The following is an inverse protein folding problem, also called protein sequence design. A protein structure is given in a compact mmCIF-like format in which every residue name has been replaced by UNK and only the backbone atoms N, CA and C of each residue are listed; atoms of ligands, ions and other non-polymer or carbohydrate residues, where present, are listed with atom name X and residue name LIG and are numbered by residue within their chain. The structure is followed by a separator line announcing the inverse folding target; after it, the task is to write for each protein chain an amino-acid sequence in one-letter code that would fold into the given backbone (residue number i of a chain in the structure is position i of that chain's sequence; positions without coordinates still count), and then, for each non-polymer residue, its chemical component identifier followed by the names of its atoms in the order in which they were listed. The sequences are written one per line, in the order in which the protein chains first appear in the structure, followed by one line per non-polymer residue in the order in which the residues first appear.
data_IF_937853414444
#
_entry.id   IF_937853414444
#
_cell.length_a   1.000
_cell.length_b   1.000
_cell.length_c   1.000
_cell.angle_alpha   90.00
_cell.angle_beta   90.00
_cell.angle_gamma   90.00
#
_symmetry.space_group_name_H-M   'P 1'
#
loop_
_entity.id
_entity.type
_entity.pdbx_description
1 polymer ?
#
# COMPACT_ATOMS: atom_id res chain seq x y z
N UNK A 1 -48.47 27.17 6.85
CA UNK A 1 -48.43 25.55 6.65
C UNK A 1 -48.13 24.92 4.78
N UNK A 2 -48.44 25.93 3.97
CA UNK A 2 -48.18 25.27 2.30
C UNK A 2 -47.05 25.82 1.98
N UNK A 3 -45.93 26.75 2.83
CA UNK A 3 -44.28 26.80 2.42
C UNK A 3 -43.58 25.67 3.41
N UNK A 4 -43.98 24.96 4.45
CA UNK A 4 -43.25 24.33 5.34
C UNK A 4 -43.32 22.82 4.13
N UNK A 5 -44.93 22.34 3.76
CA UNK A 5 -45.02 21.48 3.07
C UNK A 5 -44.24 21.39 1.60
N UNK A 6 -44.09 22.45 0.73
CA UNK A 6 -43.51 22.55 -0.21
C UNK A 6 -41.80 22.62 -0.10
N UNK A 7 -41.38 22.74 1.07
CA UNK A 7 -39.88 22.91 1.93
C UNK A 7 -39.57 21.37 1.89
N UNK A 8 -40.39 20.65 2.63
CA UNK A 8 -40.06 19.19 2.97
C UNK A 8 -40.55 18.57 1.66
N UNK A 9 -40.81 18.65 0.90
CA UNK A 9 -41.16 17.98 -0.26
C UNK A 9 -39.62 18.04 -1.35
N UNK A 10 -39.79 19.67 -1.22
CA UNK A 10 -37.95 19.86 -2.03
C UNK A 10 -36.85 19.03 -1.51
N UNK A 11 -37.04 18.74 -0.14
CA UNK A 11 -35.80 18.12 0.73
C UNK A 11 -36.09 16.77 0.07
N UNK A 12 -37.05 16.29 0.45
CA UNK A 12 -37.53 14.93 -0.20
C UNK A 12 -37.16 14.16 -1.45
N UNK A 13 -37.42 15.60 -2.34
CA UNK A 13 -36.94 14.98 -3.78
C UNK A 13 -35.90 15.21 -3.81
N UNK A 14 -34.94 16.10 -3.54
CA UNK A 14 -33.33 16.20 -3.17
C UNK A 14 -32.95 15.05 -2.55
N UNK A 15 -33.16 14.51 -1.61
CA UNK A 15 -32.91 12.97 -1.04
C UNK A 15 -33.16 11.93 -1.76
N UNK A 16 -34.38 12.01 -2.51
CA UNK A 16 -34.89 11.15 -3.56
C UNK A 16 -33.66 11.03 -4.91
N UNK A 17 -33.40 12.28 -5.14
CA UNK A 17 -32.42 12.14 -6.64
C UNK A 17 -31.16 11.72 -5.90
N UNK A 18 -30.46 11.93 -4.48
CA UNK A 18 -29.17 11.94 -3.97
C UNK A 18 -29.28 10.00 -3.77
N UNK A 19 -30.23 9.47 -3.69
CA UNK A 19 -30.38 7.68 -3.67
C UNK A 19 -30.53 7.50 -5.14
N UNK A 20 -31.33 8.41 -5.93
CA UNK A 20 -31.63 7.42 -7.22
C UNK A 20 -30.50 7.37 -8.80
N UNK A 21 -29.31 8.13 -7.98
CA UNK A 21 -28.11 8.07 -8.81
C UNK A 21 -27.73 7.16 -9.30
N UNK A 22 -28.09 6.06 -9.99
CA UNK A 22 -27.31 5.63 -10.99
C UNK A 22 -26.12 3.94 -10.15
N UNK A 23 -26.51 2.94 -10.28
CA UNK A 23 -26.10 1.93 -10.83
C UNK A 23 -25.09 2.05 -11.82
N UNK A 24 -23.57 3.04 -12.16
CA UNK A 24 -22.42 2.55 -13.35
C UNK A 24 -22.43 1.09 -12.12
N UNK A 25 -21.82 0.07 -12.79
CA UNK A 25 -21.60 -0.98 -12.58
C UNK A 25 -20.01 -1.31 -12.22
N UNK A 26 -20.13 -0.21 -10.83
CA UNK A 26 -18.58 -0.72 -10.89
C UNK A 26 -19.08 -1.84 -9.58
N UNK A 27 -18.18 -2.91 -9.98
CA UNK A 27 -17.91 -3.79 -8.85
C UNK A 27 -17.37 -3.48 -7.39
N UNK A 28 -17.71 -3.94 -6.58
CA UNK A 28 -16.88 -3.82 -5.17
C UNK A 28 -15.57 -4.59 -5.26
N UNK A 29 -14.63 -4.15 -5.11
CA UNK A 29 -13.08 -4.08 -4.89
C UNK A 29 -13.22 -5.92 -4.27
N UNK A 30 -13.19 -6.77 -4.15
CA UNK A 30 -12.69 -7.54 -3.42
C UNK A 30 -11.49 -7.74 -2.15
N UNK A 31 -11.89 -7.21 -0.98
CA UNK A 31 -10.73 -7.38 -0.07
C UNK A 31 -10.11 -5.40 -0.07
N UNK A 32 -10.79 -5.27 -1.06
CA UNK A 32 -10.75 -3.69 -1.11
C UNK A 32 -11.89 -2.69 -0.73
N UNK A 33 -12.01 -1.41 -1.07
CA UNK A 33 -13.02 -0.65 -0.90
C UNK A 33 -14.35 -0.81 -1.64
N UNK A 34 -15.41 -1.09 -0.96
CA UNK A 34 -16.24 -0.95 -1.45
C UNK A 34 -16.92 0.44 -2.21
N UNK A 35 -17.92 0.06 -3.37
CA UNK A 35 -18.61 0.93 -4.02
C UNK A 35 -19.52 1.72 -2.88
N UNK A 36 -19.31 3.29 -2.97
CA UNK A 36 -20.13 4.00 -2.05
C UNK A 36 -19.85 3.83 -0.36
N UNK A 37 -18.91 3.13 -0.04
CA UNK A 37 -18.27 3.02 1.24
C UNK A 37 -18.14 4.25 2.26
N UNK A 38 -18.77 4.40 2.99
CA UNK A 38 -18.91 5.57 3.55
C UNK A 38 -18.37 5.23 5.45
N UNK A 39 -17.73 4.14 5.58
CA UNK A 39 -17.26 3.95 6.57
C UNK A 39 -15.89 3.37 6.33
N UNK A 40 -14.87 2.45 7.01
CA UNK A 40 -13.70 1.89 6.71
C UNK A 40 -14.34 0.29 6.16
N UNK A 41 -13.18 -0.19 5.39
CA UNK A 41 -13.57 -1.18 5.28
C UNK A 41 -13.67 -2.56 6.10
N UNK A 42 -14.92 -3.95 5.88
CA UNK A 42 -14.71 -4.49 7.23
C UNK A 42 -13.73 -5.04 7.63
N UNK A 43 -13.82 -5.14 8.91
CA UNK A 43 -12.63 -5.11 9.72
C UNK A 43 -12.08 -6.79 9.35
N UNK A 44 -10.82 -7.24 9.56
CA UNK A 44 -10.35 -8.77 9.49
C UNK A 44 -9.61 -8.95 10.76
N UNK A 45 -9.53 -8.37 11.29
CA UNK A 45 -8.37 -8.22 12.76
C UNK A 45 -9.31 -7.44 13.95
N UNK A 46 -8.91 -7.83 15.43
CA UNK A 46 -9.55 -7.32 16.63
C UNK A 46 -9.27 -5.83 16.49
N UNK A 47 -8.10 -5.58 15.68
CA UNK A 47 -7.76 -4.39 15.94
C UNK A 47 -8.41 -3.62 15.19
N UNK A 48 -8.74 -3.86 13.53
CA UNK A 48 -9.33 -3.26 12.57
C UNK A 48 -11.22 -2.93 13.06
N UNK A 49 -11.52 -4.32 13.79
CA UNK A 49 -12.61 -4.37 14.25
C UNK A 49 -13.09 -2.95 15.58
N UNK A 50 -11.86 -3.11 16.58
CA UNK A 50 -11.78 -1.52 17.31
C UNK A 50 -11.82 -0.59 17.15
N UNK A 51 -10.99 -0.15 15.89
CA UNK A 51 -11.08 1.27 15.00
C UNK A 51 -12.17 1.10 14.72
N UNK A 52 -12.65 0.22 13.69
CA UNK A 52 -13.93 0.55 12.78
C UNK A 52 -14.85 0.97 14.21
N UNK A 53 -15.83 0.39 15.03
CA UNK A 53 -16.06 0.75 16.69
C UNK A 53 -16.07 2.45 16.81
N UNK A 54 -14.85 2.45 17.00
CA UNK A 54 -14.31 4.02 17.86
C UNK A 54 -14.71 5.15 16.68
N UNK A 55 -14.33 4.51 15.52
CA UNK A 55 -14.83 5.30 14.24
C UNK A 55 -16.28 5.66 14.66
N UNK A 56 -17.52 4.49 14.49
CA UNK A 56 -18.81 4.81 14.30
C UNK A 56 -19.06 5.62 15.59
N UNK A 57 -18.31 5.33 16.49
CA UNK A 57 -18.94 6.17 17.82
C UNK A 57 -18.52 7.37 17.90
N UNK A 58 -17.84 7.63 17.02
CA UNK A 58 -17.34 9.20 16.48
C UNK A 58 -18.37 9.98 15.88
N UNK A 59 -18.77 9.05 14.81
CA UNK A 59 -19.90 9.72 13.57
C UNK A 59 -20.42 9.59 14.21
N UNK A 60 -21.29 9.12 14.89
CA UNK A 60 -22.60 9.44 15.79
C UNK A 60 -22.55 10.44 16.79
N UNK A 61 -21.88 10.42 17.43
CA UNK A 61 -21.60 11.68 18.70
C UNK A 61 -21.39 12.77 17.10
N UNK A 62 -20.48 13.29 16.80
CA UNK A 62 -20.58 14.16 15.10
C UNK A 62 -21.95 14.17 14.82
N UNK A 63 -22.44 13.48 14.45
CA UNK A 63 -23.99 13.95 13.98
C UNK A 63 -25.34 13.81 14.76
N UNK A 64 -24.85 13.92 16.30
CA UNK A 64 -25.76 14.80 17.05
C UNK A 64 -25.55 15.72 17.53
N UNK A 65 -24.33 15.92 17.48
CA UNK A 65 -24.44 17.66 17.82
C UNK A 65 -24.15 18.07 16.37
N UNK A 66 -23.94 17.90 15.54
CA UNK A 66 -24.50 18.34 13.92
C UNK A 66 -25.92 19.21 14.53
N UNK A 67 -26.90 17.79 14.24
CA UNK A 67 -28.26 18.17 14.38
C UNK A 67 -28.67 19.29 15.51
N UNK A 68 -28.24 19.10 16.70
CA UNK A 68 -28.40 19.23 18.05
C UNK A 68 -28.48 21.05 17.18
N UNK A 69 -27.02 21.44 17.10
CA UNK A 69 -26.56 23.13 16.83
C UNK A 69 -27.18 23.30 15.62
N UNK A 70 -27.57 22.57 14.47
CA UNK A 70 -28.27 23.28 13.20
C UNK A 70 -29.49 23.18 13.05
N UNK A 71 -29.97 21.76 14.57
CA UNK A 71 -31.61 22.56 14.92
C UNK A 71 -31.95 23.79 15.85
N UNK A 72 -31.29 24.00 16.33
CA UNK A 72 -31.35 24.94 17.41
C UNK A 72 -31.53 26.81 16.12
N UNK A 73 -30.11 26.50 15.76
CA UNK A 73 -29.83 27.75 14.67
C UNK A 73 -31.04 27.80 13.54
N UNK A 74 -31.17 26.66 13.17
CA UNK A 74 -32.22 26.55 12.17
C UNK A 74 -33.93 27.20 12.62
N UNK A 75 -34.18 26.59 13.94
CA UNK A 75 -35.38 26.81 14.89
C UNK A 75 -35.11 28.74 14.95
N UNK A 76 -34.43 28.78 15.64
CA UNK A 76 -33.79 30.37 15.48
C UNK A 76 -34.41 31.32 14.74
N UNK A 77 -33.51 30.99 13.16
CA UNK A 77 -33.84 31.82 12.41
C UNK A 77 -35.34 31.84 11.53
N UNK A 78 -35.87 30.37 11.76
CA UNK A 78 -37.34 30.69 11.48
C UNK A 78 -38.04 31.40 12.22
N UNK A 79 -38.08 31.46 13.84
CA UNK A 79 -39.07 31.66 14.78
C UNK A 79 -38.83 32.80 15.37
N UNK A 80 -37.40 33.35 15.48
CA UNK A 80 -37.06 34.59 15.80
C UNK A 80 -36.79 35.90 14.85
N UNK A 81 -37.52 35.23 13.60
CA UNK A 81 -37.34 36.32 12.46
C UNK A 81 -37.85 37.43 12.74
N UNK A 82 -36.86 38.31 12.34
CA UNK A 82 -37.71 40.39 12.46
C UNK A 82 -38.75 40.18 11.83
N UNK A 83 -39.47 39.40 10.61
CA UNK A 83 -40.76 39.75 9.64
C UNK A 83 -41.74 38.96 10.71
N UNK A 84 -41.64 38.29 11.38
CA UNK A 84 -42.70 37.29 12.24
C UNK A 84 -42.53 39.10 13.38
N UNK A 85 -42.20 40.18 13.47
CA UNK A 85 -42.54 41.03 14.68
C UNK A 85 -41.62 40.79 15.85
N UNK A 86 -40.92 39.73 16.07
CA UNK A 86 -39.92 39.17 17.09
C UNK A 86 -39.26 40.50 17.29
N UNK A 87 -38.61 40.57 18.37
CA UNK A 87 -37.80 41.82 19.22
C UNK A 87 -36.90 40.98 19.55
N UNK A 88 -35.61 41.30 19.50
CA UNK A 88 -34.20 40.72 20.10
C UNK A 88 -34.10 40.59 21.60
N UNK A 89 -34.08 39.27 22.26
CA UNK A 89 -33.86 39.66 23.33
C UNK A 89 -32.72 40.28 23.98
N UNK A 90 -32.40 40.33 25.32
CA UNK A 90 -31.86 41.68 26.14
C UNK A 90 -30.88 40.82 27.22
N UNK A 91 -31.05 39.67 27.24
CA UNK A 91 -29.95 38.81 27.70
C UNK A 91 -28.44 38.84 26.99
N UNK A 92 -27.32 38.81 27.78
CA UNK A 92 -26.14 39.22 26.91
C UNK A 92 -25.19 38.07 27.25
N UNK A 93 -25.47 37.16 28.54
CA UNK A 93 -24.93 36.04 28.93
C UNK A 93 -25.36 35.27 29.91
N UNK A 94 -25.14 34.11 30.33
CA UNK A 94 -25.62 33.24 31.03
C UNK A 94 -24.69 32.10 31.30
N UNK A 95 -24.16 32.10 32.59
CA UNK A 95 -23.20 31.47 33.49
C UNK A 95 -23.54 29.88 33.15
N UNK A 96 -24.59 29.69 33.16
CA UNK A 96 -25.33 27.97 33.10
C UNK A 96 -24.76 27.52 31.93
N UNK A 97 -25.29 28.27 31.13
CA UNK A 97 -25.48 27.37 29.59
C UNK A 97 -23.60 27.89 29.45
N UNK A 98 -22.94 28.73 29.54
CA UNK A 98 -21.37 28.47 29.73
C UNK A 98 -20.85 27.48 30.26
N UNK A 99 -21.29 27.72 31.08
CA UNK A 99 -20.50 25.88 31.92
C UNK A 99 -20.96 24.64 31.54
N UNK A 100 -22.11 24.56 30.82
CA UNK A 100 -22.91 23.22 30.11
C UNK A 100 -21.99 23.20 28.81
N UNK A 101 -21.70 24.47 28.13
CA UNK A 101 -21.26 23.22 27.09
C UNK A 101 -19.67 23.95 27.06
N UNK A 102 -18.96 24.34 28.15
CA UNK A 102 -17.50 23.49 28.76
C UNK A 102 -17.66 22.46 28.91
N UNK A 103 -18.40 21.88 29.66
CA UNK A 103 -17.84 20.89 30.63
C UNK A 103 -19.00 19.38 29.61
N UNK A 104 -19.65 19.81 28.76
CA UNK A 104 -20.28 18.47 28.20
C UNK A 104 -19.34 17.91 27.47
N UNK A 105 -18.60 18.90 26.23
CA UNK A 105 -18.05 18.49 25.50
C UNK A 105 -16.42 18.58 25.87
N UNK A 106 -15.78 19.22 27.05
CA UNK A 106 -14.70 17.81 28.06
C UNK A 106 -15.36 16.50 28.33
N UNK A 107 -16.40 16.42 29.07
CA UNK A 107 -16.72 15.27 29.32
C UNK A 107 -16.61 13.82 28.02
N UNK A 108 -17.34 14.40 27.06
CA UNK A 108 -16.92 13.80 25.43
C UNK A 108 -15.84 13.00 25.10
N UNK A 109 -14.79 14.09 25.40
CA UNK A 109 -13.63 13.79 24.66
C UNK A 109 -13.05 12.77 25.74
N UNK A 110 -13.09 12.74 26.88
CA UNK A 110 -12.33 12.08 27.72
C UNK A 110 -13.09 10.63 27.90
N UNK A 111 -14.32 10.90 27.35
CA UNK A 111 -15.21 9.29 27.18
C UNK A 111 -14.38 8.86 25.82
N UNK A 112 -14.11 9.04 24.71
CA UNK A 112 -13.53 8.82 23.76
C UNK A 112 -12.15 8.73 23.93
N UNK A 113 -11.66 9.42 24.50
CA UNK A 113 -10.12 9.18 24.71
C UNK A 113 -9.78 7.77 25.57
N UNK A 114 -10.32 7.16 26.28
CA UNK A 114 -10.10 5.85 27.23
C UNK A 114 -9.67 4.66 26.48
N UNK A 115 -10.99 4.82 25.20
CA UNK A 115 -11.07 3.19 24.60
C UNK A 115 -9.80 3.66 23.37
N UNK A 116 -10.19 4.78 22.90
CA UNK A 116 -8.62 4.90 22.02
C UNK A 116 -7.57 4.56 22.61
N UNK A 117 -7.00 4.97 23.24
CA UNK A 117 -5.69 4.94 24.47
C UNK A 117 -5.83 3.20 24.50
N UNK A 118 -6.75 2.70 24.67
CA UNK A 118 -6.18 1.29 24.66
C UNK A 118 -6.30 0.22 23.51
N UNK A 119 -6.79 0.91 22.30
CA UNK A 119 -6.32 0.33 21.18
C UNK A 119 -5.03 1.13 20.30
N UNK A 120 -4.79 2.37 20.81
CA UNK A 120 -3.23 2.66 20.62
C UNK A 120 -2.62 1.56 21.08
N UNK A 121 -2.79 1.68 22.30
CA UNK A 121 -1.58 0.54 23.29
C UNK A 121 -1.63 -0.95 22.98
N UNK A 122 -2.89 -1.22 22.55
CA UNK A 122 -2.74 -2.56 21.81
C UNK A 122 -2.11 -2.69 20.67
N UNK A 123 -2.07 -1.66 19.62
CA UNK A 123 -1.60 -1.59 18.36
C UNK A 123 0.19 -1.68 18.05
N UNK A 124 0.94 -1.25 19.65
CA UNK A 124 1.64 -1.11 20.08
C UNK A 124 2.47 -2.12 20.66
N UNK A 125 2.30 -3.18 20.78
CA UNK A 125 2.39 -4.87 21.21
C UNK A 125 2.48 -5.76 20.18
N UNK A 126 3.83 -5.72 19.59
CA UNK A 126 4.65 -6.19 18.51
C UNK A 126 5.55 -7.75 19.24
N UNK A 127 5.32 -7.67 20.54
CA UNK A 127 5.87 -8.70 21.11
C UNK A 127 5.29 -10.28 20.70
N UNK A 128 5.73 -11.24 20.63
CA UNK A 128 5.85 -12.79 20.67
C UNK A 128 4.71 -12.94 19.46
N UNK A 129 5.44 -12.41 18.29
CA UNK A 129 5.14 -12.31 16.96
C UNK A 129 5.23 -13.85 16.54
N UNK A 130 4.37 -14.95 15.72
CA UNK A 130 4.68 -16.07 14.82
C UNK A 130 5.68 -15.65 14.36
N UNK A 131 5.60 -14.76 13.03
CA UNK A 131 5.89 -14.60 12.06
C UNK A 131 6.74 -13.30 12.14
N UNK A 132 7.53 -13.10 11.52
CA UNK A 132 7.87 -11.36 11.51
C UNK A 132 9.02 -11.32 10.09
N UNK A 133 8.33 -10.07 9.31
CA UNK A 133 8.60 -9.76 7.94
C UNK A 133 9.13 -8.13 7.98
N UNK A 134 9.82 -7.68 7.25
CA UNK A 134 10.81 -6.96 6.90
C UNK A 134 9.87 -6.09 5.45
N UNK A 135 9.36 -5.32 5.51
CA UNK A 135 8.49 -4.66 4.16
C UNK A 135 9.22 -3.43 4.26
N UNK A 136 10.63 -3.20 2.94
CA UNK A 136 10.91 -2.32 2.34
C UNK A 136 10.62 -1.17 1.20
N UNK A 137 10.21 -0.34 1.35
CA UNK A 137 9.76 0.43 0.89
C UNK A 137 10.67 1.14 -0.13
N UNK A 138 10.51 1.23 -1.60
CA UNK A 138 11.32 1.86 -2.78
C UNK A 138 10.32 2.35 -3.77
N UNK A 139 10.78 3.55 -4.35
CA UNK A 139 10.11 4.46 -5.22
C UNK A 139 10.28 2.97 -6.25
N UNK A 140 9.50 2.52 -6.97
CA UNK A 140 7.95 2.56 -6.39
C UNK A 140 7.33 1.11 -6.54
N UNK A 141 7.67 0.24 -5.79
CA UNK A 141 7.23 -1.10 -5.45
C UNK A 141 7.51 -1.29 -3.75
N UNK A 142 7.03 -2.77 -3.23
CA UNK A 142 7.68 -3.24 -1.77
C UNK A 142 8.54 -4.26 -1.84
N UNK A 143 9.77 -3.81 -1.16
CA UNK A 143 10.50 -5.36 -0.84
C UNK A 143 9.73 -5.96 0.12
N UNK A 144 9.52 -7.66 0.26
CA UNK A 144 9.25 -8.17 1.49
C UNK A 144 10.60 -9.20 1.82
N UNK A 145 10.97 -8.90 3.00
CA UNK A 145 12.08 -10.47 3.69
C UNK A 145 11.37 -10.90 4.77
N UNK A 146 10.97 -12.29 5.07
CA UNK A 146 10.29 -12.91 5.94
C UNK A 146 11.90 -13.41 6.84
N UNK A 147 12.18 -12.39 8.29
CA UNK A 147 13.10 -12.45 8.46
C UNK A 147 13.22 -13.30 10.14
N UNK A 148 11.80 -13.81 10.41
CA UNK A 148 11.38 -14.89 11.54
C UNK A 148 9.70 -15.86 11.53
N UNK A 149 10.16 -16.83 11.93
CA UNK A 149 9.26 -17.77 11.69
C UNK A 149 8.97 -18.48 10.83
N UNK A 150 7.74 -19.18 10.55
CA UNK A 150 7.69 -19.90 9.45
C UNK A 150 7.51 -18.98 7.70
N UNK A 151 8.74 -19.51 6.83
CA UNK A 151 8.96 -19.02 5.84
C UNK A 151 10.46 -18.01 5.91
N UNK A 152 10.72 -18.41 7.17
CA UNK A 152 12.04 -17.16 7.26
C UNK A 152 13.21 -17.56 6.47
N UNK A 153 13.79 -16.63 5.57
CA UNK A 153 14.44 -16.79 4.44
C UNK A 153 14.13 -16.46 2.70
N UNK A 154 12.55 -15.94 2.96
CA UNK A 154 12.08 -16.15 1.81
C UNK A 154 11.84 -14.63 1.19
N UNK A 155 12.16 -14.04 0.22
CA UNK A 155 12.50 -12.42 0.03
C UNK A 155 12.06 -12.48 -1.42
N UNK A 156 11.12 -11.27 -2.09
CA UNK A 156 10.86 -10.99 -2.97
C UNK A 156 10.22 -9.59 -3.19
N UNK A 157 10.30 -8.74 -4.33
CA UNK A 157 9.48 -7.37 -4.59
C UNK A 157 8.67 -8.00 -5.29
N UNK A 158 7.34 -6.99 -5.00
CA UNK A 158 6.24 -6.70 -4.85
C UNK A 158 5.68 -5.33 -5.86
N UNK A 159 5.79 -5.53 -7.22
CA UNK A 159 5.32 -4.25 -8.30
C UNK A 159 3.78 -4.29 -8.41
N UNK A 160 3.31 -3.45 -9.18
CA UNK A 160 2.05 -2.92 -9.62
C UNK A 160 2.15 -4.24 -10.89
N UNK A 161 1.08 -4.94 -11.06
CA UNK A 161 0.78 -5.39 -12.01
C UNK A 161 -0.23 -5.12 -13.21
N UNK A 162 -0.91 -3.82 -13.17
CA UNK A 162 -1.80 -3.22 -14.15
C UNK A 162 -1.01 -2.95 -15.30
N UNK A 163 -1.08 -2.98 -16.36
CA UNK A 163 -0.35 -2.89 -17.54
C UNK A 163 -0.26 -1.08 -18.36
N UNK A 164 1.12 -0.90 -18.57
CA UNK A 164 1.03 0.29 -18.79
C UNK A 164 0.48 0.89 -19.69
N UNK A 165 -0.40 0.12 -20.83
CA UNK A 165 -0.75 0.53 -21.56
C UNK A 165 -2.72 1.09 -20.98
N UNK A 166 -3.13 0.13 -20.28
CA UNK A 166 -3.71 0.84 -19.53
C UNK A 166 -3.91 2.11 -18.45
N UNK A 167 -2.99 2.33 -17.97
CA UNK A 167 -2.78 3.48 -17.54
C UNK A 167 -2.21 4.51 -18.43
N UNK A 168 -1.78 4.71 -19.20
CA UNK A 168 -1.12 5.77 -20.18
C UNK A 168 -1.66 5.76 -21.19
N UNK A 169 -2.93 5.00 -21.95
CA UNK A 169 -2.61 4.51 -23.62
C UNK A 169 -3.88 3.94 -23.69
N UNK A 170 -4.92 4.13 -22.62
CA UNK A 170 -6.51 4.36 -22.90
C UNK A 170 -7.10 3.05 -22.74
N UNK A 171 -6.37 2.04 -23.11
CA UNK A 171 -6.66 0.55 -23.10
C UNK A 171 -7.70 0.15 -21.84
N UNK A 172 -9.07 -0.54 -21.80
CA UNK A 172 -9.51 -0.87 -20.94
C UNK A 172 -9.49 -1.02 -19.77
N UNK A 173 -10.00 -0.76 -18.55
CA UNK A 173 -9.32 -1.38 -17.04
C UNK A 173 -9.89 -2.01 -16.82
N UNK A 174 -8.75 -3.25 -15.86
CA UNK A 174 -9.78 -4.31 -15.25
C UNK A 174 -10.10 -3.81 -13.85
N UNK A 175 -10.72 -4.63 -12.93
CA UNK A 175 -11.99 -4.64 -12.27
C UNK A 175 -10.77 -4.29 -10.80
N UNK A 176 -9.68 -4.71 -11.02
CA UNK A 176 -8.60 -4.24 -9.39
C UNK A 176 -7.47 -3.50 -10.21
N UNK A 177 -8.05 -2.50 -10.96
CA UNK A 177 -7.09 -1.44 -11.64
C UNK A 177 -6.51 -0.94 -10.66
N UNK A 178 -4.82 -0.75 -10.89
CA UNK A 178 -4.09 -0.04 -9.86
C UNK A 178 -3.87 -0.46 -8.36
N UNK A 179 -4.35 -1.63 -8.08
CA UNK A 179 -4.56 -2.27 -6.82
C UNK A 179 -4.62 -3.91 -7.07
N UNK A 180 -3.60 -4.50 -7.67
CA UNK A 180 -3.09 -5.91 -8.26
C UNK A 180 -1.59 -5.69 -8.06
N UNK A 181 -0.59 -6.81 -7.26
CA UNK A 181 0.34 -6.98 -7.74
C UNK A 181 1.13 -8.04 -8.32
N UNK A 182 1.91 -8.13 -8.92
CA UNK A 182 2.79 -9.62 -9.28
C UNK A 182 3.28 -10.56 -8.25
N UNK A 183 3.89 -10.19 -6.84
CA UNK A 183 3.87 -11.13 -6.19
C UNK A 183 3.44 -10.48 -4.49
N UNK A 184 2.39 -10.97 -4.27
CA UNK A 184 1.47 -10.53 -2.84
C UNK A 184 2.40 -11.41 -2.28
N UNK A 185 2.08 -10.28 -0.49
CA UNK A 185 2.50 -10.35 0.75
C UNK A 185 1.58 -11.87 1.01
N UNK A 186 2.61 -12.98 1.56
CA UNK A 186 1.18 -14.07 1.71
C UNK A 186 1.57 -14.75 3.35
N UNK A 187 0.75 -14.46 3.99
CA UNK A 187 0.59 -14.92 5.64
C UNK A 187 -0.68 -15.83 6.25
N UNK A 188 -0.20 -16.77 6.95
CA UNK A 188 -1.09 -17.49 7.41
C UNK A 188 -2.53 -16.97 8.65
N UNK A 189 -3.61 -17.44 8.15
CA UNK A 189 -4.60 -16.98 9.32
C UNK A 189 -4.23 -17.30 10.88
N UNK A 190 -4.69 -16.72 11.69
CA UNK A 190 -4.93 -16.74 12.96
C UNK A 190 -3.49 -16.92 13.84
N UNK A 191 -2.32 -16.45 12.84
CA UNK A 191 -1.15 -15.66 13.58
C UNK A 191 -1.18 -14.64 13.67
N UNK A 192 -0.22 -14.75 14.38
CA UNK A 192 0.58 -12.53 14.74
C UNK A 192 1.50 -12.25 13.56
N UNK A 193 1.27 -11.39 13.14
CA UNK A 193 2.42 -11.40 11.77
C UNK A 193 3.06 -9.89 12.39
N UNK A 194 3.79 -9.60 12.50
CA UNK A 194 4.96 -8.33 12.66
C UNK A 194 5.63 -8.06 11.03
N UNK A 195 4.98 -6.78 11.22
CA UNK A 195 5.32 -6.02 10.14
C UNK A 195 6.33 -4.91 10.53
N UNK A 196 8.03 -5.19 9.68
CA UNK A 196 8.94 -4.12 10.42
C UNK A 196 9.09 -3.61 9.15
N UNK A 197 9.19 -2.49 9.11
CA UNK A 197 9.36 -1.18 7.70
C UNK A 197 10.02 -0.26 8.33
N UNK A 198 10.59 0.16 6.94
CA UNK A 198 11.80 0.59 6.07
C UNK A 198 11.67 1.35 4.80
N UNK A 199 12.52 2.23 5.03
CA UNK A 199 12.76 2.74 2.93
C UNK A 199 13.98 2.37 3.00
N UNK A 200 14.31 2.93 1.55
CA UNK A 200 15.48 2.45 0.75
C UNK A 200 15.94 4.37 0.08
N UNK A 201 15.16 5.02 0.03
CA UNK A 201 15.13 5.92 -0.45
C UNK A 201 14.20 7.39 -0.06
N UNK A 202 12.91 7.64 -0.26
CA UNK A 202 11.86 8.56 0.21
C UNK A 202 11.33 7.99 1.00
N UNK A 203 10.46 8.64 2.02
CA UNK A 203 9.49 8.34 3.35
C UNK A 203 8.28 7.37 2.44
N UNK A 204 7.97 6.42 2.60
CA UNK A 204 6.34 5.82 1.90
C UNK A 204 5.70 5.13 3.40
N UNK A 205 4.43 4.73 3.31
CA UNK A 205 3.78 4.04 4.85
C UNK A 205 3.29 2.54 4.26
N UNK A 206 3.42 1.65 4.45
CA UNK A 206 2.92 0.38 4.34
C UNK A 206 1.13 0.51 4.98
N UNK A 207 0.60 0.15 4.85
CA UNK A 207 -0.98 0.11 5.01
C UNK A 207 -2.39 -0.59 4.33
N UNK A 208 -3.28 -1.44 4.94
CA UNK A 208 -3.92 -1.98 4.85
C UNK A 208 -5.50 -2.10 5.45
N UNK A 209 -5.98 -1.33 5.14
CA UNK A 209 -7.25 -0.59 5.86
C UNK A 209 -7.90 -1.82 7.10
N UNK A 210 -8.44 -3.26 5.91
CA UNK A 210 -9.18 -4.49 6.38
C UNK A 210 -8.05 -5.18 8.02
N UNK A 211 -7.20 -4.84 7.86
CA UNK A 211 -6.43 -5.50 8.80
C UNK A 211 -6.13 -4.21 9.65
N UNK A 212 -6.46 -3.43 9.41
CA UNK A 212 -6.68 -1.76 10.89
C UNK A 212 -4.76 -1.66 10.96
N UNK A 213 -4.17 -1.73 9.66
CA UNK A 213 -2.38 -1.12 10.07
C UNK A 213 -2.02 0.06 9.13
N UNK A 214 -1.47 0.89 9.11
CA UNK A 214 -0.75 1.78 9.11
C UNK A 214 0.63 2.17 9.03
N UNK A 215 1.25 1.98 9.05
CA UNK A 215 2.99 2.32 9.79
C UNK A 215 4.01 2.96 8.32
N UNK A 216 4.76 3.92 8.83
CA UNK A 216 5.31 4.42 8.10
C UNK A 216 7.02 3.91 7.65
N UNK A 217 7.41 4.42 6.33
CA UNK A 217 8.45 3.46 6.37
C UNK A 217 9.47 4.35 5.86
N UNK A 218 10.21 4.77 7.02
CA UNK A 218 10.95 5.99 6.79
C UNK A 218 12.92 5.23 6.29
N UNK A 219 13.63 6.22 5.62
CA UNK A 219 15.01 5.98 5.01
C UNK A 219 15.56 6.14 6.46
N UNK A 220 16.55 4.95 6.89
CA UNK A 220 17.35 5.41 8.41
C UNK A 220 16.71 4.80 9.48
N UNK A 221 15.75 4.69 9.47
CA UNK A 221 15.16 3.88 11.02
C UNK A 221 13.94 2.73 10.45
N UNK A 222 13.73 2.05 11.31
CA UNK A 222 13.16 0.57 11.66
C UNK A 222 11.98 1.19 12.83
N UNK A 223 10.92 1.01 12.17
CA UNK A 223 9.31 0.80 12.83
C UNK A 223 8.89 -0.10 12.41
N UNK A 224 7.90 -0.60 13.09
CA UNK A 224 6.70 -2.28 13.43
C UNK A 224 5.35 -1.83 13.87
N UNK A 225 5.04 -2.84 13.03
CA UNK A 225 3.53 -3.12 13.21
C UNK A 225 3.15 -4.31 13.49
N UNK A 226 1.84 -4.63 13.99
CA UNK A 226 1.10 -6.33 13.46
C UNK A 226 0.06 -5.92 13.90
N UNK A 227 -0.25 -7.74 12.76
CA UNK A 227 -2.09 -7.42 12.76
C UNK A 227 -1.94 -9.30 12.72
N UNK A 228 -3.36 -9.56 13.17
CA UNK A 228 -3.56 -11.43 13.32
C UNK A 228 -4.89 -11.42 12.38
N UNK A 229 -4.68 -11.81 11.09
CA UNK A 229 -6.36 -11.62 10.39
C UNK A 229 -6.56 -13.10 11.00
N UNK A 230 -7.98 -13.22 10.90
CA UNK A 230 -9.18 -13.93 11.25
C UNK A 230 -9.90 -14.54 10.31
N UNK A 231 -9.68 -13.83 9.14
CA UNK A 231 -10.16 -14.67 7.88
C UNK A 231 -9.05 -14.75 6.55
N UNK A 232 -9.38 -15.98 6.19
CA UNK A 232 -8.70 -16.73 4.75
C UNK A 232 -9.26 -14.96 3.84
N UNK A 233 -8.36 -14.91 2.94
CA UNK A 233 -8.97 -14.31 1.41
C UNK A 233 -7.97 -13.08 1.22
N UNK A 234 -8.05 -12.34 0.44
CA UNK A 234 -7.03 -11.17 -0.58
C UNK A 234 -7.65 -10.03 -0.08
N UNK A 235 -6.42 -8.80 0.69
CA UNK A 235 -7.06 -7.99 1.38
C UNK A 235 -5.89 -6.68 0.94
N UNK A 236 -6.69 -5.60 0.44
CA UNK A 236 -5.68 -4.90 -0.91
C UNK A 236 -5.37 -3.58 0.57
N UNK A 237 -4.24 -2.69 0.28
CA UNK A 237 -3.84 -1.46 0.39
C UNK A 237 -3.10 -0.82 -0.48
N UNK A 238 -2.71 0.40 0.16
CA UNK A 238 -1.56 1.03 -0.87
C UNK A 238 -0.20 1.83 0.03
N UNK A 239 0.34 2.61 -0.26
CA UNK A 239 1.17 3.61 -0.22
C UNK A 239 0.17 4.57 0.69
N UNK A 240 0.91 4.78 1.84
CA UNK A 240 0.11 5.95 2.25
C UNK A 240 0.48 7.61 2.85
N UNK A 241 1.67 7.37 2.44
CA UNK A 241 2.46 8.62 2.50
C UNK A 241 3.37 8.76 0.92
N UNK A 242 2.92 10.05 0.79
CA UNK A 242 3.74 10.67 -1.00
C UNK A 242 4.86 10.70 -1.04
N UNK A 243 5.47 9.38 -2.07
CA UNK A 243 6.52 9.00 -2.41
C UNK A 243 7.08 9.27 -3.72
N UNK A 244 6.38 10.47 -4.41
CA UNK A 244 7.08 10.79 -5.69
C UNK A 244 5.89 10.83 -6.38
N UNK A 245 5.80 10.28 -7.76
CA UNK A 245 4.76 10.59 -9.41
C UNK A 245 4.46 9.58 -9.89
N UNK A 246 4.89 8.19 -8.86
CA UNK A 246 4.11 6.91 -9.21
C UNK A 246 3.85 6.68 -7.53
N UNK A 247 3.21 7.70 -6.69
CA UNK A 247 2.53 6.85 -5.56
C UNK A 247 1.62 6.72 -5.41
N UNK A 248 0.77 6.52 -6.44
CA UNK A 248 -0.40 5.78 -6.69
C UNK A 248 -0.09 4.23 -7.35
N UNK A 249 1.34 4.06 -7.87
CA UNK A 249 1.05 2.56 -8.65
C UNK A 249 2.02 1.82 -8.00
N UNK A 250 2.23 1.80 -6.36
CA UNK A 250 2.63 0.72 -5.39
C UNK A 250 1.45 0.13 -4.84
N UNK A 251 0.92 -0.24 -4.91
CA UNK A 251 -0.43 -1.20 -4.20
C UNK A 251 0.42 -2.10 -3.01
N UNK A 252 -0.55 -2.67 -1.99
CA UNK A 252 -0.40 -3.68 -1.36
C UNK A 252 -1.26 -4.32 -1.48
N UNK A 253 -0.87 -6.18 -1.74
CA UNK A 253 -1.76 -7.07 -1.68
C UNK A 253 -1.37 -7.80 -0.74
N UNK A 254 -2.40 -8.52 0.11
CA UNK A 254 -1.75 -9.47 1.63
C UNK A 254 -3.29 -10.62 1.34
N UNK A 255 -2.58 -11.86 0.66
CA UNK A 255 -3.21 -12.92 0.40
C UNK A 255 -3.03 -14.37 2.00
N UNK A 256 -3.99 -14.23 3.00
CA UNK A 256 -4.36 -14.61 3.94
C UNK A 256 -4.36 -16.30 3.57
N UNK A 257 -4.00 -17.01 3.88
CA UNK A 257 -4.11 -18.49 3.77
C UNK A 257 -4.65 -19.07 4.59
N UNK A 258 -5.13 -20.26 5.16
CA UNK A 258 -4.87 -21.63 5.53
C UNK A 258 -3.90 -21.85 6.17
N UNK A 259 -3.37 -22.49 7.34
CA UNK A 259 -2.12 -23.00 7.32
C UNK A 259 -1.52 -24.08 6.49
N UNK A 260 -2.19 -24.93 6.15
CA UNK A 260 -1.73 -26.03 5.28
C UNK A 260 -1.33 -25.47 4.05
N UNK A 261 -2.41 -24.39 3.48
CA UNK A 261 -2.00 -23.94 2.26
C UNK A 261 -0.83 -22.93 2.43
N UNK A 262 -0.74 -22.13 3.66
CA UNK A 262 0.51 -21.24 3.38
C UNK A 262 1.53 -22.22 3.58
N UNK A 263 1.61 -23.35 4.59
CA UNK A 263 2.73 -24.16 4.98
C UNK A 263 3.14 -24.77 3.56
N UNK A 264 2.02 -25.30 2.47
CA UNK A 264 2.52 -25.11 1.06
C UNK A 264 3.27 -24.11 -0.03
N UNK A 265 2.62 -23.33 0.24
CA UNK A 265 3.48 -22.06 -0.51
C UNK A 265 4.46 -21.62 -0.09
N UNK A 266 5.02 -21.56 1.61
CA UNK A 266 6.30 -21.89 1.82
C UNK A 266 7.42 -22.92 1.26
N UNK A 267 7.08 -24.36 1.48
CA UNK A 267 8.23 -25.18 0.60
C UNK A 267 8.08 -24.75 -0.61
N UNK A 268 7.10 -24.67 -1.15
CA UNK A 268 7.23 -24.06 -2.68
C UNK A 268 8.35 -22.91 -2.97
N UNK A 269 8.04 -22.01 -2.19
CA UNK A 269 9.07 -20.84 -2.05
C UNK A 269 9.99 -20.88 -1.96
N UNK A 270 10.64 -21.99 -0.57
CA UNK A 270 11.67 -22.64 -0.54
C UNK A 270 12.08 -23.50 -1.30
N UNK A 271 11.61 -24.09 -2.53
CA UNK A 271 11.99 -25.01 -3.14
C UNK A 271 12.59 -24.39 -4.97
N UNK A 272 12.09 -23.32 -4.92
CA UNK A 272 11.79 -21.93 -5.83
C UNK A 272 13.40 -21.38 -5.41
N UNK A 273 13.95 -20.89 -4.27
CA UNK A 273 15.31 -20.51 -3.65
C UNK A 273 16.27 -21.91 -3.94
N UNK A 274 15.65 -23.08 -4.04
CA UNK A 274 16.66 -24.26 -4.21
C UNK A 274 16.53 -24.03 -5.88
N UNK A 275 15.30 -24.15 -6.08
CA UNK A 275 15.62 -24.28 -7.97
C UNK A 275 16.25 -23.35 -8.48
N UNK A 276 17.04 -22.07 -7.82
CA UNK A 276 17.30 -20.78 -8.34
C UNK A 276 18.97 -21.28 -8.69
N UNK A 277 19.41 -22.20 -7.52
CA UNK A 277 20.55 -23.15 -7.71
C UNK A 277 20.42 -24.20 -8.59
N UNK A 278 19.77 -24.84 -8.75
CA UNK A 278 19.24 -25.86 -9.90
C UNK A 278 19.42 -24.86 -11.04
N UNK A 279 18.68 -24.24 -11.45
CA UNK A 279 18.50 -23.15 -12.70
C UNK A 279 19.84 -22.56 -12.93
N UNK A 280 20.71 -22.28 -11.47
CA UNK A 280 21.96 -21.65 -12.20
C UNK A 280 23.16 -22.73 -13.00
N UNK A 281 22.75 -24.21 -12.46
CA UNK A 281 23.54 -24.72 -13.51
C UNK A 281 22.99 -25.20 -15.05
N UNK A 282 21.79 -24.65 -15.27
CA UNK A 282 21.35 -24.88 -16.47
C UNK A 282 22.16 -23.23 -17.31
N UNK A 283 22.45 -24.13 -18.40
CA UNK A 283 22.93 -22.97 -19.33
C UNK A 283 21.31 -22.71 -20.57
N UNK A 284 21.20 -21.26 -19.97
CA UNK A 284 20.11 -20.82 -21.01
C UNK A 284 20.68 -20.25 -22.42
N UNK A 285 19.56 -20.22 -23.08
CA UNK A 285 20.04 -19.35 -24.38
C UNK A 285 19.90 -17.66 -24.55
N UNK A 286 20.43 -17.42 -25.54
CA UNK A 286 20.68 -15.84 -25.25
C UNK A 286 18.90 -15.47 -25.63
N UNK A 287 18.15 -15.79 -26.37
CA UNK A 287 16.69 -15.68 -26.47
C UNK A 287 15.90 -15.47 -24.97
N UNK A 288 16.15 -16.89 -24.54
CA UNK A 288 15.95 -16.93 -22.71
C UNK A 288 16.21 -15.85 -21.86
N UNK A 289 17.30 -15.60 -21.90
CA UNK A 289 18.23 -14.68 -20.95
C UNK A 289 17.75 -13.46 -21.76
N UNK A 290 17.28 -12.30 -22.78
CA UNK A 290 16.97 -11.37 -23.60
C UNK A 290 15.22 -11.52 -23.02
N UNK A 291 14.26 -12.07 -23.16
CA UNK A 291 13.19 -12.09 -22.65
C UNK A 291 12.82 -12.16 -20.85
N UNK A 292 13.87 -12.69 -20.69
CA UNK A 292 13.23 -12.74 -18.96
C UNK A 292 14.29 -11.24 -18.40
N UNK A 293 15.33 -11.21 -18.81
CA UNK A 293 16.25 -9.85 -18.68
C UNK A 293 15.16 -8.35 -19.50
N UNK A 294 14.48 -8.52 -19.77
CA UNK A 294 13.67 -7.79 -20.19
C UNK A 294 12.80 -7.81 -19.52
N UNK A 295 11.83 -8.58 -18.44
CA UNK A 295 10.90 -8.42 -17.98
C UNK A 295 11.40 -7.94 -16.15
N UNK A 296 12.77 -8.36 -15.98
CA UNK A 296 13.22 -7.75 -15.06
C UNK A 296 13.82 -6.58 -14.91
N UNK A 297 14.51 -5.91 -16.17
CA UNK A 297 14.51 -4.80 -16.42
C UNK A 297 12.99 -3.34 -16.26
N UNK A 298 12.53 -3.80 -17.16
CA UNK A 298 10.76 -3.47 -16.46
C UNK A 298 9.87 -2.95 -15.21
N UNK A 299 10.63 -4.39 -14.26
CA UNK A 299 10.41 -4.07 -12.97
C UNK A 299 11.20 -3.82 -12.05
N UNK A 300 12.53 -3.28 -12.37
CA UNK A 300 13.87 -2.96 -10.97
C UNK A 300 14.32 -2.08 -11.55
N UNK A 301 14.82 -1.96 -13.37
CA UNK A 301 15.87 -1.03 -13.94
C UNK A 301 14.90 0.74 -14.29
N UNK A 302 13.85 0.23 -14.91
CA UNK A 302 13.43 1.55 -15.97
C UNK A 302 13.42 2.73 -14.78
N UNK A 303 12.84 2.74 -13.68
CA UNK A 303 12.73 3.83 -13.03
C UNK A 303 13.64 4.89 -13.12
N UNK A 304 15.14 4.13 -12.39
CA UNK A 304 16.05 5.29 -12.88
C UNK A 304 16.72 5.40 -14.70
N UNK A 305 16.99 4.14 -14.82
CA UNK A 305 17.44 3.92 -16.44
C UNK A 305 16.64 4.62 -17.64
N UNK A 306 15.47 4.32 -17.32
CA UNK A 306 14.46 4.61 -18.10
C UNK A 306 14.40 3.76 -19.32
N UNK A 307 13.33 3.66 -19.91
CA UNK A 307 13.38 2.82 -21.08
C UNK A 307 14.01 2.86 -22.22
N UNK A 308 14.25 3.84 -22.44
CA UNK A 308 15.63 4.46 -23.83
C UNK A 308 17.15 3.78 -23.17
N UNK A 309 17.27 3.27 -21.59
CA UNK A 309 18.62 3.13 -21.17
C UNK A 309 19.51 4.13 -21.29
N UNK A 310 18.99 5.36 -21.12
CA UNK A 310 19.70 6.70 -21.37
C UNK A 310 19.86 7.49 -19.94
N UNK A 311 19.09 6.79 -19.09
CA UNK A 311 19.09 7.59 -17.59
C UNK A 311 18.41 8.63 -17.34
N UNK A 312 19.29 9.60 -16.56
CA UNK A 312 18.42 11.05 -15.93
C UNK A 312 19.50 11.55 -15.87
N UNK A 313 19.98 12.32 -17.03
CA UNK A 313 21.64 13.49 -16.91
C UNK A 313 21.86 14.13 -15.69
N UNK A 314 22.59 14.16 -14.64
CA UNK A 314 22.94 14.33 -13.62
C UNK A 314 22.25 13.51 -12.05
N UNK A 315 21.57 12.99 -12.70
CA UNK A 315 20.62 11.91 -11.17
C UNK A 315 21.16 10.44 -11.80
N UNK A 316 20.57 10.09 -12.39
CA UNK A 316 21.06 8.06 -13.24
C UNK A 316 21.92 8.00 -14.36
N UNK A 317 22.81 7.57 -14.06
CA UNK A 317 23.59 7.52 -15.34
C UNK A 317 23.25 6.17 -16.55
N UNK A 318 23.81 6.90 -17.61
CA UNK A 318 23.23 6.10 -18.98
C UNK A 318 23.62 4.32 -19.19
N UNK A 319 22.82 3.30 -19.13
CA UNK A 319 23.02 2.50 -19.47
C UNK A 319 23.32 2.08 -20.86
N UNK A 320 22.87 2.74 -21.66
CA UNK A 320 22.79 2.50 -23.67
C UNK A 320 24.01 3.48 -23.70
N UNK A 321 25.33 2.48 -24.43
CA UNK A 321 26.86 3.13 -24.61
C UNK A 321 27.49 2.94 -23.64
N UNK A 322 27.44 2.57 -21.96
CA UNK A 322 27.90 2.74 -20.63
C UNK A 322 29.01 1.87 -21.40
N UNK A 323 30.21 2.23 -20.29
CA UNK A 323 31.44 1.60 -20.26
C UNK A 323 31.94 0.40 -19.59
N UNK A 324 30.60 0.21 -18.37
CA UNK A 324 30.41 -0.83 -17.59
C UNK A 324 29.90 -1.70 -18.21
N UNK A 325 28.79 -1.70 -18.88
CA UNK A 325 27.71 -2.40 -19.64
C UNK A 325 28.62 -3.12 -20.83
N UNK A 326 29.42 -2.64 -21.19
CA UNK A 326 30.16 -3.14 -22.41
C UNK A 326 31.45 -3.56 -22.40
N UNK A 327 31.65 -3.32 -21.08
CA UNK A 327 33.27 -3.93 -20.47
C UNK A 327 33.27 -5.05 -19.65
N UNK A 328 33.99 -5.69 -19.07
CA UNK A 328 34.53 -7.02 -17.98
C UNK A 328 33.17 -7.77 -17.36
N UNK A 329 31.99 -8.26 -17.82
CA UNK A 329 31.27 -8.95 -16.95
C UNK A 329 31.46 -8.93 -15.37
N UNK A 330 32.16 -8.98 -14.90
CA UNK A 330 32.64 -9.61 -13.41
C UNK A 330 32.36 -8.03 -12.99
N UNK A 331 32.44 -6.78 -13.38
CA UNK A 331 32.26 -6.11 -13.13
C UNK A 331 30.57 -5.11 -12.63
N UNK A 332 30.08 -5.84 -13.60
CA UNK A 332 28.68 -5.36 -14.10
C UNK A 332 27.96 -6.47 -13.08
N UNK A 333 28.22 -7.36 -12.45
CA UNK A 333 27.81 -8.54 -11.25
C UNK A 333 28.29 -7.68 -10.47
N UNK A 334 29.35 -7.47 -10.11
CA UNK A 334 29.71 -7.31 -8.47
C UNK A 334 28.74 -5.62 -8.31
N UNK A 335 28.33 -5.00 -9.56
CA UNK A 335 27.87 -3.36 -9.23
C UNK A 335 26.38 -4.25 -8.94
N UNK A 336 25.79 -5.06 -9.01
CA UNK A 336 24.32 -5.55 -9.78
C UNK A 336 24.53 -6.30 -7.57
N UNK A 337 24.99 -6.61 -7.64
CA UNK A 337 25.30 -7.49 -6.32
C UNK A 337 25.83 -6.73 -5.03
N UNK A 338 26.55 -5.79 -5.55
CA UNK A 338 27.15 -4.94 -4.07
C UNK A 338 26.34 -2.89 -4.01
N UNK A 339 25.40 -3.03 -5.33
CA UNK A 339 25.00 -1.57 -5.25
C UNK A 339 26.23 -0.98 -5.54
N UNK A 340 26.02 0.55 -5.76
CA UNK A 340 27.00 1.61 -6.12
C UNK A 340 26.44 3.19 -5.98
N UNK A 341 26.95 3.91 -4.71
CA UNK A 341 26.29 5.31 -4.40
C UNK A 341 24.91 5.31 -4.52
N UNK A 342 23.90 5.79 -5.28
CA UNK A 342 22.46 5.56 -5.28
C UNK A 342 21.96 4.24 -5.73
N UNK A 343 22.98 3.78 -6.62
CA UNK A 343 22.48 1.98 -6.85
C UNK A 343 22.08 0.89 -5.63
N UNK A 344 20.97 0.35 -5.36
CA UNK A 344 20.70 -0.42 -4.34
C UNK A 344 22.07 -2.14 -4.54
N UNK A 345 21.72 -2.15 -4.10
CA UNK A 345 22.34 -3.93 -4.08
C UNK A 345 21.04 -4.91 -4.56
N UNK A 346 21.33 -5.79 -5.35
CA UNK A 346 20.27 -6.37 -5.97
C UNK A 346 20.47 -7.64 -5.82
N UNK A 347 20.99 -8.04 -4.52
CA UNK A 347 21.52 -9.61 -4.24
C UNK A 347 19.82 -10.44 -3.62
N UNK A 348 19.07 -9.64 -3.72
CA UNK A 348 17.47 -10.16 -3.48
C UNK A 348 16.97 -11.04 -4.89
N UNK A 349 17.25 -10.44 -5.82
CA UNK A 349 17.37 -11.38 -7.22
C UNK A 349 18.30 -12.45 -7.75
N UNK A 350 17.30 -13.84 -7.90
CA UNK A 350 18.06 -14.67 -8.06
C UNK A 350 19.37 -14.88 -9.52
N UNK A 351 20.15 -16.09 -8.80
CA UNK A 351 21.47 -15.70 -10.14
C UNK A 351 21.12 -15.43 -11.66
N UNK A 352 20.13 -16.28 -11.75
CA UNK A 352 19.11 -16.56 -13.42
C UNK A 352 18.74 -14.87 -13.30
N UNK A 353 17.89 -14.15 -12.71
CA UNK A 353 17.18 -12.76 -12.89
C UNK A 353 18.91 -11.79 -12.92
N UNK A 354 19.44 -11.95 -12.56
CA UNK A 354 21.03 -11.12 -12.81
C UNK A 354 21.56 -11.57 -13.39
N UNK A 355 21.71 -12.61 -14.41
CA UNK A 355 22.61 -13.05 -15.46
C UNK A 355 21.70 -12.74 -16.62
N UNK A 356 19.93 -13.07 -16.62
CA UNK A 356 19.25 -12.70 -17.53
C UNK A 356 19.52 -10.72 -17.65
N UNK A 357 19.11 -10.00 -16.73
CA UNK A 357 19.38 -8.53 -16.65
C UNK A 357 20.51 -7.77 -17.02
N UNK A 358 21.92 -8.54 -16.53
CA UNK A 358 22.69 -8.35 -17.38
C UNK A 358 23.12 -8.72 -18.87
N UNK A 359 22.71 -9.44 -19.01
CA UNK A 359 22.63 -9.84 -20.60
C UNK A 359 21.74 -9.08 -21.28
N UNK A 360 20.56 -9.45 -20.94
CA UNK A 360 19.69 -7.54 -21.70
C UNK A 360 20.16 -6.73 -21.73
N UNK A 361 20.63 -6.03 -20.93
CA UNK A 361 21.26 -4.47 -21.10
C UNK A 361 22.78 -4.37 -22.23
N UNK A 362 23.35 -5.64 -22.14
CA UNK A 362 24.25 -5.62 -22.74
C UNK A 362 24.65 -6.06 -24.29
N UNK A 363 23.03 -6.40 -24.83
CA UNK A 363 22.32 -6.95 -25.85
C UNK A 363 21.47 -5.98 -26.55
N UNK A 364 21.01 -4.68 -25.65
CA UNK A 364 19.82 -3.67 -26.17
C UNK A 364 20.45 -2.46 -26.16
N UNK A 365 19.39 -1.51 -26.99
CA UNK A 365 19.57 -0.09 -27.37
C UNK A 365 20.40 -0.32 -28.37
N UNK A 366 22.31 0.18 -28.44
CA UNK A 366 23.35 0.55 -29.19
C UNK A 366 24.58 -0.38 -28.66
N UNK A 367 24.42 -1.27 -27.06
CA UNK A 367 25.02 -2.03 -26.94
C UNK A 367 24.99 -3.27 -27.80
N UNK A 368 26.23 -3.80 -28.03
CA UNK A 368 26.43 -4.64 -29.11
C UNK A 368 27.99 -4.99 -28.18
N UNK A 369 27.88 -5.93 -27.14
CA UNK A 369 28.63 -6.57 -26.32
C UNK A 369 29.19 -7.86 -27.04
N UNK A 370 29.17 -7.93 -27.81
CA UNK A 370 29.42 -9.54 -28.80
C UNK A 370 28.85 -10.69 -28.12
N UNK A 371 27.72 -10.92 -28.07
CA UNK A 371 26.95 -12.08 -27.91
C UNK A 371 27.13 -12.58 -26.38
N UNK A 372 27.60 -11.92 -25.25
CA UNK A 372 28.81 -11.86 -23.72
C UNK A 372 27.47 -12.24 -23.37
N UNK A 373 26.86 -13.41 -23.28
CA UNK A 373 25.33 -13.67 -22.59
C UNK A 373 26.68 -13.77 -20.84
N UNK A 374 25.99 -13.36 -19.99
CA UNK A 374 26.09 -13.80 -18.53
C UNK A 374 24.94 -14.69 -18.59
N UNK A 375 25.88 -16.13 -17.71
CA UNK A 375 25.08 -17.39 -17.06
C UNK A 375 25.11 -17.15 -15.55
N UNK A 376 24.03 -18.20 -15.38
CA UNK A 376 23.73 -17.72 -13.44
C UNK A 376 24.84 -18.58 -12.73
N UNK A 377 25.26 -19.29 -13.46
CA UNK A 377 26.84 -20.42 -13.11
C UNK A 377 27.93 -18.85 -12.41
N UNK A 378 28.03 -18.14 -13.35
CA UNK A 378 28.74 -16.82 -13.20
C UNK A 378 28.41 -15.77 -12.03
N UNK A 379 27.08 -15.45 -11.73
CA UNK A 379 26.88 -15.04 -10.68
C UNK A 379 26.97 -15.93 -9.81
N UNK A 380 26.27 -16.91 -9.38
CA UNK A 380 26.47 -17.58 -8.28
C UNK A 380 27.81 -17.65 -7.67
N UNK A 381 29.07 -17.84 -8.56
CA UNK A 381 30.76 -17.84 -8.49
C UNK A 381 31.15 -16.05 -7.80
N UNK A 382 30.17 -15.61 -8.33
CA UNK A 382 30.38 -13.83 -7.48
C UNK A 382 30.10 -13.61 -6.67
N UNK A 383 28.99 -14.29 -5.80
CA UNK A 383 28.38 -14.20 -4.76
C UNK A 383 29.21 -14.79 -3.40
N UNK A 384 29.86 -16.08 -3.50
CA UNK A 384 31.04 -16.59 -2.31
C UNK A 384 32.10 -15.70 -2.52
#
# INVERSE_FOLDING_TARGET
MKYAKRLLMMIAAIFGQLVATSSFAVNDMTGGPAVRQLNFQPPVTGIASDIYQLHTLMMVICVLIFLAVFGVMFYSILKHRKSLGHKAASFHESTTVEIAWTVVPFIIVILMALPATKTVVAMKDTSNADITIKATGMQWKWGYDYIKGEGEGIAFYSTLATPRDQIHEGAPKGDNYLNEVDNPLVVPVNKKIRIVTTANDVIHAWGVPALGVKQDAIPGFVRDTWFKAEKVGTYRGNCYELCGKEHAFMPIVVNVLSEEDYAKWVADNKKGSSAGVEDANKALTLAELNTKGASVYAANCVACHQDSGKGVPGAFPALDGSKVVNGPKGDQIAMLLNGKNAMPSWKTLSDVEIAAVITYTRNHWSNKAGQNMVQAAEVLAARK
#
